data_IF_374061784503
#
_entry.id   IF_374061784503
#
_cell.length_a   1.000
_cell.length_b   1.000
_cell.length_c   1.000
_cell.angle_alpha   90.00
_cell.angle_beta   90.00
_cell.angle_gamma   90.00
#
_symmetry.space_group_name_H-M   'P 1'
#
loop_
_entity.id
_entity.type
_entity.pdbx_description
1 polymer ?
#
# COMPACT_ATOMS: atom_id res chain seq x y z
N UNK A 1 -10.05 -1.41 1.19
CA UNK A 1 -9.11 -2.08 0.71
C UNK A 1 -8.47 -2.24 -0.70
N UNK A 2 -6.80 -2.55 -0.30
CA UNK A 2 -5.58 -2.01 0.14
C UNK A 2 -4.52 -2.67 -0.76
N UNK A 3 -3.84 -1.65 -0.80
CA UNK A 3 -2.40 -2.04 -1.63
C UNK A 3 -1.27 -1.11 -0.86
N UNK A 4 -0.17 -2.27 -1.61
CA UNK A 4 1.45 -2.25 -0.71
C UNK A 4 2.70 -1.71 -1.48
N UNK A 5 3.28 -1.38 -1.85
CA UNK A 5 4.85 -1.11 -2.00
C UNK A 5 5.60 -0.57 -1.08
N UNK A 6 6.65 -1.35 -0.34
CA UNK A 6 7.70 -1.12 0.29
C UNK A 6 8.81 -0.79 -0.37
N UNK A 7 9.29 0.63 0.30
CA UNK A 7 11.08 0.95 0.54
C UNK A 7 11.49 1.90 1.59
N UNK A 8 12.40 0.65 2.47
CA UNK A 8 13.08 1.48 3.85
C UNK A 8 13.52 2.96 3.90
N UNK A 9 13.95 3.05 5.07
CA UNK A 9 13.82 4.86 5.17
C UNK A 9 15.35 5.00 4.76
N UNK A 10 15.80 6.06 4.34
CA UNK A 10 17.01 7.00 3.95
C UNK A 10 16.39 8.90 4.65
N UNK A 11 17.03 9.37 5.02
CA UNK A 11 16.46 10.72 6.02
C UNK A 11 16.28 11.89 5.16
N UNK A 12 14.94 12.80 5.08
CA UNK A 12 14.68 14.20 5.04
C UNK A 12 14.63 14.73 3.78
N UNK A 13 13.31 15.11 3.12
CA UNK A 13 13.31 16.18 2.25
C UNK A 13 12.29 16.66 2.55
N UNK A 14 12.01 18.38 1.94
CA UNK A 14 10.55 18.96 2.21
C UNK A 14 9.77 18.85 0.91
N UNK A 15 9.06 19.62 0.99
CA UNK A 15 7.35 20.03 0.08
C UNK A 15 7.54 20.02 -1.02
N UNK A 16 6.78 19.76 -1.97
CA UNK A 16 6.29 20.15 -3.20
C UNK A 16 6.93 19.82 -4.47
N UNK A 17 6.72 19.70 -5.22
CA UNK A 17 6.48 19.41 -7.16
C UNK A 17 6.45 17.74 -7.33
N UNK A 18 5.26 17.56 -7.79
CA UNK A 18 5.71 16.22 -8.64
C UNK A 18 6.24 16.21 -10.24
N UNK A 19 7.07 15.57 -10.38
CA UNK A 19 7.98 15.56 -11.57
C UNK A 19 6.90 14.65 -12.91
N UNK A 20 7.60 14.63 -13.81
CA UNK A 20 7.10 13.68 -15.18
C UNK A 20 7.25 11.94 -14.74
N UNK A 21 7.85 11.47 -14.10
CA UNK A 21 7.73 10.44 -13.89
C UNK A 21 6.91 9.77 -13.19
N UNK A 22 6.51 10.69 -12.12
CA UNK A 22 5.03 10.22 -11.38
C UNK A 22 4.10 9.99 -12.18
N UNK A 23 4.26 10.92 -13.36
CA UNK A 23 2.80 11.18 -13.99
C UNK A 23 2.28 9.56 -14.45
N UNK A 24 3.76 9.12 -15.01
CA UNK A 24 3.32 7.13 -16.29
C UNK A 24 2.93 6.73 -15.13
N UNK A 25 3.72 6.68 -14.16
CA UNK A 25 3.53 5.49 -12.65
C UNK A 25 2.05 5.71 -12.11
N UNK A 26 0.89 6.69 -11.94
CA UNK A 26 -0.32 6.52 -11.58
C UNK A 26 -1.23 5.86 -12.94
N UNK A 27 -0.79 6.28 -14.05
CA UNK A 27 -1.57 5.49 -14.80
C UNK A 27 -1.60 4.35 -15.54
N UNK A 28 -0.30 3.86 -15.08
CA UNK A 28 -0.05 2.00 -15.14
C UNK A 28 -1.22 1.61 -14.38
N UNK A 29 -0.77 1.73 -12.88
CA UNK A 29 -1.92 1.73 -11.84
C UNK A 29 -3.48 2.03 -12.05
N UNK A 30 -3.97 2.79 -12.56
CA UNK A 30 -5.20 2.86 -12.86
C UNK A 30 -5.28 2.23 -14.18
N UNK A 31 -4.99 2.51 -15.50
CA UNK A 31 -5.27 1.05 -16.29
C UNK A 31 -5.25 -0.32 -16.09
N UNK A 32 -4.48 -0.85 -15.04
CA UNK A 32 -4.76 -1.89 -14.63
C UNK A 32 -5.72 -2.24 -13.68
N UNK A 33 -6.71 -0.63 -13.43
CA UNK A 33 -7.51 -1.07 -12.42
C UNK A 33 -8.94 -0.74 -12.98
N UNK A 34 -9.28 0.11 -13.90
CA UNK A 34 -10.19 0.20 -15.17
C UNK A 34 -9.82 -1.04 -16.48
N UNK A 35 -9.40 -1.95 -16.61
CA UNK A 35 -9.33 -2.83 -17.70
C UNK A 35 -9.65 -4.61 -16.23
N UNK A 36 -9.39 -4.43 -15.38
CA UNK A 36 -9.74 -5.09 -13.78
C UNK A 36 -11.24 -5.35 -13.92
N UNK A 37 -12.59 -4.52 -14.53
CA UNK A 37 -13.76 -5.11 -13.82
C UNK A 37 -13.88 -6.24 -15.72
N UNK A 38 -13.02 -6.13 -16.47
CA UNK A 38 -13.69 -7.42 -17.36
C UNK A 38 -13.50 -8.87 -16.75
N UNK A 39 -12.61 -8.87 -15.55
CA UNK A 39 -12.74 -10.16 -15.17
C UNK A 39 -12.84 -10.17 -13.74
N UNK A 40 -13.64 -11.30 -13.60
CA UNK A 40 -14.54 -11.19 -12.00
C UNK A 40 -13.30 -11.63 -11.34
N UNK A 41 -12.35 -12.25 -11.76
CA UNK A 41 -11.51 -13.06 -10.64
C UNK A 41 -10.89 -11.93 -9.76
N UNK A 42 -10.49 -10.45 -10.51
CA UNK A 42 -9.37 -9.68 -10.08
C UNK A 42 -10.66 -8.63 -9.21
N UNK A 43 -11.79 -8.82 -8.93
CA UNK A 43 -12.38 -7.87 -7.75
C UNK A 43 -11.99 -8.05 -6.34
N UNK A 44 -10.75 -6.73 -6.09
CA UNK A 44 -10.07 -7.14 -4.85
C UNK A 44 -8.36 -7.26 -5.54
N UNK A 45 -8.27 -6.86 -6.19
CA UNK A 45 -6.37 -6.47 -6.64
C UNK A 45 -6.60 -4.80 -6.99
N UNK A 46 -6.32 -4.31 -6.02
CA UNK A 46 -6.18 -2.56 -5.77
C UNK A 46 -4.60 -2.64 -6.19
N UNK A 47 -4.25 -1.65 -6.66
CA UNK A 47 -3.15 -0.81 -7.43
C UNK A 47 -3.03 0.36 -6.44
N UNK A 48 -1.48 0.59 -5.22
CA UNK A 48 -2.02 1.98 -5.00
C UNK A 48 -0.33 2.38 -4.43
N UNK A 49 -0.16 3.48 -4.52
CA UNK A 49 1.32 4.57 -4.75
C UNK A 49 1.46 5.13 -3.43
N UNK A 50 3.02 4.56 -3.00
CA UNK A 50 4.24 5.22 -2.69
C UNK A 50 4.76 6.26 -2.82
N UNK A 51 4.64 7.59 -2.56
CA UNK A 51 5.78 8.85 -2.70
C UNK A 51 6.58 9.22 -1.55
N UNK A 52 7.96 8.75 -1.20
CA UNK A 52 8.89 10.09 -0.13
C UNK A 52 9.12 10.43 -0.69
N UNK A 53 9.28 11.69 -0.28
CA UNK A 53 10.51 13.07 -1.24
C UNK A 53 12.31 12.72 -1.25
N UNK A 54 12.61 13.18 -2.27
CA UNK A 54 14.12 12.83 -3.26
C UNK A 54 13.55 10.84 -3.28
N UNK A 55 13.11 11.09 -4.23
CA UNK A 55 13.02 9.86 -5.57
C UNK A 55 13.69 10.62 -6.79
N UNK A 56 14.69 10.53 -7.48
CA UNK A 56 15.10 10.81 -8.69
C UNK A 56 15.02 9.84 -9.61
N UNK A 57 14.05 10.37 -9.94
CA UNK A 57 13.45 9.58 -11.34
C UNK A 57 14.80 9.51 -12.59
N UNK A 58 15.26 8.45 -12.25
CA UNK A 58 16.28 7.48 -13.53
C UNK A 58 15.87 6.46 -13.33
N UNK A 59 15.38 5.82 -12.80
CA UNK A 59 14.84 4.07 -13.18
C UNK A 59 13.32 4.10 -12.32
N UNK A 60 12.48 3.72 -13.37
CA UNK A 60 10.88 3.82 -12.97
C UNK A 60 11.01 1.91 -12.55
N UNK A 61 10.78 2.02 -10.83
CA UNK A 61 10.35 0.70 -10.00
C UNK A 61 9.39 0.41 -9.88
N UNK A 62 8.99 -0.59 -10.22
CA UNK A 62 7.47 -0.78 -9.23
C UNK A 62 7.73 -2.15 -8.72
N UNK A 63 6.77 -2.15 -7.16
CA UNK A 63 6.19 -3.12 -6.61
C UNK A 63 4.88 -3.96 -6.71
N UNK A 64 4.25 -5.30 -6.93
CA UNK A 64 2.98 -5.34 -6.29
C UNK A 64 2.93 -6.10 -5.30
N UNK A 65 2.17 -5.83 -4.24
CA UNK A 65 2.04 -6.84 -3.35
C UNK A 65 0.41 -7.64 -3.63
N UNK A 66 0.60 -8.11 -2.67
CA UNK A 66 -0.20 -9.42 -2.90
C UNK A 66 -0.94 -9.73 -1.51
N UNK A 67 -1.84 -10.25 -1.00
CA UNK A 67 -1.82 -10.77 0.28
C UNK A 67 -3.34 -11.17 0.83
N UNK A 68 -3.77 -11.35 1.65
CA UNK A 68 -2.59 -12.40 2.76
C UNK A 68 -2.46 -13.82 2.09
N UNK A 69 -0.88 -14.12 2.09
CA UNK A 69 -0.79 -15.31 1.81
C UNK A 69 0.23 -15.72 2.95
N UNK A 70 0.19 -17.00 3.58
CA UNK A 70 1.38 -17.26 5.17
C UNK A 70 2.70 -17.57 3.84
N UNK A 71 3.74 -16.85 4.50
CA UNK A 71 5.24 -16.98 4.31
C UNK A 71 5.35 -18.81 3.88
N UNK A 72 6.07 -19.42 2.92
CA UNK A 72 6.34 -20.53 2.12
C UNK A 72 5.10 -21.08 1.50
N UNK A 73 3.92 -20.18 1.86
CA UNK A 73 3.06 -20.80 1.17
C UNK A 73 2.66 -20.84 -0.27
N UNK A 74 1.98 -21.61 -1.95
CA UNK A 74 1.79 -21.23 -2.68
C UNK A 74 0.20 -21.21 -2.69
N UNK A 75 -0.72 -19.95 -2.76
CA UNK A 75 -1.75 -20.44 -3.19
C UNK A 75 -1.91 -19.93 -4.69
N UNK A 76 -3.47 -20.98 -5.17
CA UNK A 76 -4.09 -21.10 -6.60
C UNK A 76 -4.10 -19.37 -7.08
N UNK A 77 -5.27 -18.90 -6.29
CA UNK A 77 -6.27 -18.06 -6.27
C UNK A 77 -4.76 -16.73 -6.57
N UNK A 78 -4.41 -16.27 -5.23
CA UNK A 78 -2.85 -14.93 -5.83
C UNK A 78 -2.10 -15.43 -6.48
N UNK A 79 -2.05 -16.54 -7.25
CA UNK A 79 -0.95 -16.76 -8.49
C UNK A 79 -1.36 -16.40 -9.76
N UNK A 80 -2.83 -16.54 -9.87
CA UNK A 80 -3.51 -16.22 -10.65
C UNK A 80 -3.92 -14.78 -11.08
N UNK A 81 -3.99 -14.04 -9.97
CA UNK A 81 -4.05 -12.74 -9.35
C UNK A 81 -3.41 -11.92 -10.13
N UNK A 82 -2.08 -12.32 -9.50
CA UNK A 82 -0.82 -12.00 -9.54
C UNK A 82 -0.43 -11.42 -11.01
N UNK A 83 -0.79 -13.03 -11.69
CA UNK A 83 -0.03 -13.69 -13.33
C UNK A 83 -1.02 -12.26 -13.83
N UNK A 84 -2.98 -12.18 -13.81
CA UNK A 84 -3.29 -11.14 -14.44
C UNK A 84 -2.65 -9.64 -14.54
N UNK A 85 -2.22 -9.37 -13.01
CA UNK A 85 -1.86 -7.91 -13.04
C UNK A 85 -0.69 -7.77 -13.48
N UNK A 86 0.49 -8.44 -13.56
CA UNK A 86 1.37 -8.66 -14.28
C UNK A 86 1.35 -8.24 -15.73
N UNK A 87 0.18 -8.94 -16.25
CA UNK A 87 -0.12 -9.49 -17.32
C UNK A 87 -0.79 -7.93 -17.85
N UNK A 88 -1.26 -7.22 -17.48
CA UNK A 88 -2.23 -6.29 -17.54
C UNK A 88 -1.31 -4.65 -17.32
N UNK A 89 -0.15 -4.87 -16.75
CA UNK A 89 0.79 -4.48 -16.15
C UNK A 89 1.76 -4.12 -17.54
N UNK A 90 2.56 -5.24 -18.26
CA UNK A 90 3.02 -5.30 -19.55
C UNK A 90 2.31 -4.70 -20.77
N UNK A 91 0.90 -5.19 -20.59
CA UNK A 91 -0.17 -4.20 -22.02
C UNK A 91 0.08 -2.77 -21.56
N UNK A 92 0.00 -1.77 -20.81
CA UNK A 92 -0.09 -0.64 -20.17
C UNK A 92 1.09 -0.03 -21.19
N UNK A 93 2.44 -0.66 -20.53
CA UNK A 93 4.01 -0.17 -21.56
C UNK A 93 4.02 -0.67 -22.63
N UNK A 94 3.42 -1.66 -23.54
CA UNK A 94 3.07 -1.41 -24.75
C UNK A 94 2.23 -0.67 -25.09
N UNK A 95 1.10 -0.38 -24.93
CA UNK A 95 0.06 0.41 -25.41
C UNK A 95 1.00 2.03 -25.50
N UNK A 96 1.99 2.12 -23.92
CA UNK A 96 2.11 3.50 -23.83
C UNK A 96 3.54 3.39 -24.81
N UNK A 97 4.08 2.92 -25.41
CA UNK A 97 5.52 2.61 -26.56
C UNK A 97 4.82 2.84 -27.37
N UNK A 98 4.03 2.18 -28.17
CA UNK A 98 2.44 2.45 -29.36
C UNK A 98 2.07 3.99 -29.72
N UNK A 99 2.50 5.16 -28.59
CA UNK A 99 2.09 6.05 -28.48
C UNK A 99 0.59 6.76 -28.36
N UNK A 100 -0.05 5.34 -27.32
CA UNK A 100 -1.28 5.39 -26.94
C UNK A 100 -1.37 6.77 -25.73
N UNK A 101 -2.34 7.33 -26.27
CA UNK A 101 -2.80 8.43 -25.48
C UNK A 101 -3.80 8.02 -24.20
N UNK A 102 -3.20 8.34 -23.09
CA UNK A 102 -3.81 8.08 -21.60
C UNK A 102 -4.38 9.21 -20.81
N UNK A 103 -5.57 9.85 -20.67
CA UNK A 103 -6.40 11.26 -20.48
C UNK A 103 -6.33 11.21 -19.06
N UNK A 104 -6.14 12.81 -18.49
CA UNK A 104 -5.79 12.82 -17.12
C UNK A 104 -7.10 12.27 -16.39
N UNK A 105 -6.87 11.95 -14.90
CA UNK A 105 -8.03 11.60 -13.92
C UNK A 105 -7.72 12.04 -12.29
N UNK A 106 -8.41 11.57 -11.36
CA UNK A 106 -8.08 11.56 -10.19
C UNK A 106 -7.98 10.93 -9.52
N UNK A 107 -7.40 10.39 -8.84
CA UNK A 107 -7.18 9.12 -7.64
C UNK A 107 -7.06 9.52 -6.28
N UNK A 108 -7.22 8.27 -5.53
CA UNK A 108 -6.37 8.54 -3.95
C UNK A 108 -5.45 7.41 -3.85
N UNK A 109 -4.58 7.96 -3.10
CA UNK A 109 -3.58 6.81 -2.50
C UNK A 109 -3.25 7.07 -0.96
N UNK A 110 -2.79 5.95 -0.26
CA UNK A 110 -2.21 5.81 0.78
C UNK A 110 -1.21 6.31 1.16
N UNK A 111 -0.89 7.26 1.90
CA UNK A 111 0.57 8.03 2.24
C UNK A 111 0.75 7.21 3.16
N UNK A 112 2.10 6.84 3.87
CA UNK A 112 2.63 6.49 4.86
C UNK A 112 3.42 8.19 5.92
N UNK A 113 2.32 8.18 7.29
CA UNK A 113 2.84 9.22 7.62
C UNK A 113 3.31 8.43 9.25
N UNK A 114 3.31 7.04 9.52
CA UNK A 114 4.17 6.63 10.41
C UNK A 114 4.14 5.07 10.56
N UNK A 115 4.43 4.36 11.46
CA UNK A 115 4.29 3.03 11.90
C UNK A 115 4.22 2.84 13.10
N UNK A 116 3.80 1.84 13.98
CA UNK A 116 3.42 1.63 15.37
C UNK A 116 4.13 -0.04 15.51
N UNK A 117 4.52 -0.21 16.67
CA UNK A 117 5.51 -1.18 17.28
C UNK A 117 4.22 -2.14 17.88
N UNK A 118 4.28 -3.16 18.22
CA UNK A 118 3.57 -4.10 19.40
C UNK A 118 4.34 -3.38 20.97
N UNK A 119 3.35 -3.44 21.86
CA UNK A 119 3.31 -3.47 22.63
C UNK A 119 4.67 -4.14 22.99
N UNK A 120 5.17 -3.83 24.00
CA UNK A 120 6.40 -5.22 24.78
C UNK A 120 6.49 -5.01 26.15
N UNK A 121 6.89 -5.50 27.00
CA UNK A 121 7.50 -5.36 28.32
C UNK A 121 9.33 -5.78 28.19
N UNK A 122 9.37 -4.94 29.41
CA UNK A 122 10.86 -4.62 29.87
C UNK A 122 11.89 -5.75 28.47
N UNK A 123 12.13 -6.47 28.74
CA UNK A 123 12.76 -7.56 27.69
C UNK A 123 12.80 -7.43 26.63
N UNK A 124 11.79 -7.03 26.06
CA UNK A 124 11.62 -6.63 24.21
C UNK A 124 10.74 -7.56 23.88
N UNK A 125 9.91 -8.65 24.84
CA UNK A 125 9.54 -9.51 24.24
C UNK A 125 7.44 -9.03 24.12
N UNK A 126 7.03 -9.58 22.52
CA UNK A 126 5.79 -8.98 22.92
C UNK A 126 4.77 -9.17 24.05
N UNK A 127 4.18 -8.05 24.49
CA UNK A 127 3.33 -8.05 25.66
C UNK A 127 1.59 -8.30 25.27
N UNK A 128 1.39 -7.80 24.18
CA UNK A 128 0.13 -7.82 23.72
C UNK A 128 0.17 -8.21 21.41
N UNK A 129 -1.03 -8.93 21.57
CA UNK A 129 -1.30 -9.16 19.76
C UNK A 129 -2.39 -7.94 19.22
N UNK A 130 -2.52 -7.87 18.09
CA UNK A 130 -3.30 -7.37 17.23
C UNK A 130 -5.03 -7.61 17.84
N UNK A 131 -5.65 -6.73 18.28
CA UNK A 131 -6.71 -6.97 18.95
C UNK A 131 -7.88 -7.18 17.38
N UNK A 132 -8.73 -8.38 17.34
CA UNK A 132 -9.64 -9.15 16.88
C UNK A 132 -10.04 -8.03 16.00
N UNK A 133 -10.99 -6.84 16.12
CA UNK A 133 -11.25 -5.47 15.94
C UNK A 133 -10.46 -4.82 15.26
N UNK A 134 -9.25 -4.87 15.01
CA UNK A 134 -8.30 -4.66 13.91
C UNK A 134 -7.69 -5.93 12.86
N UNK A 135 -7.57 -6.86 13.22
CA UNK A 135 -6.99 -7.95 12.69
C UNK A 135 -7.53 -8.02 11.03
N UNK A 136 -7.35 -8.10 10.08
CA UNK A 136 -7.42 -8.31 8.80
C UNK A 136 -8.44 -7.09 7.67
N UNK A 137 -8.49 -5.67 9.01
CA UNK A 137 -8.76 -4.60 8.16
C UNK A 137 -7.98 -3.27 8.18
N UNK A 138 -6.78 -3.87 6.94
CA UNK A 138 -6.47 -3.42 6.45
C UNK A 138 -7.18 -2.24 5.53
N UNK A 139 -6.46 -0.68 5.57
CA UNK A 139 -7.22 0.15 4.84
C UNK A 139 -8.79 0.66 5.43
N UNK A 140 -8.97 0.36 6.92
CA UNK A 140 -10.07 0.74 7.13
C UNK A 140 -9.90 1.89 7.87
N UNK A 141 -10.77 2.88 8.26
CA UNK A 141 -10.60 4.13 9.30
C UNK A 141 -10.24 2.95 10.41
N UNK A 142 -9.04 3.93 11.37
CA UNK A 142 -8.80 3.73 13.11
C UNK A 142 -8.94 5.11 13.34
N UNK A 143 -9.89 5.17 14.34
CA UNK A 143 -9.96 6.82 15.23
C UNK A 143 -9.34 6.40 16.99
N UNK A 144 -9.32 7.18 17.10
CA UNK A 144 -8.81 7.72 18.69
C UNK A 144 -10.12 6.58 19.80
N UNK A 145 -9.62 6.20 20.24
CA UNK A 145 -10.08 5.44 21.22
C UNK A 145 -10.88 3.88 20.74
N UNK A 146 -10.50 3.25 19.48
CA UNK A 146 -10.38 2.32 18.72
C UNK A 146 -9.53 1.06 19.46
N UNK A 147 -10.01 -0.07 19.73
CA UNK A 147 -8.95 -1.17 20.22
C UNK A 147 -8.52 -1.16 19.11
N UNK A 148 -6.40 -1.90 19.32
CA UNK A 148 -5.57 -2.02 18.95
C UNK A 148 -4.71 -2.90 19.01
N UNK A 149 -4.73 -3.37 20.46
CA UNK A 149 -3.97 -4.86 20.91
C UNK A 149 -4.71 -5.37 21.92
N UNK A 150 -4.72 -6.58 22.19
CA UNK A 150 -4.66 -7.22 23.32
C UNK A 150 -4.26 -7.71 24.08
N UNK A 151 -3.97 -7.28 24.94
CA UNK A 151 -2.67 -8.50 25.95
C UNK A 151 -2.96 -9.86 26.23
N UNK A 152 -2.16 -10.55 26.18
CA UNK A 152 -2.72 -12.26 26.71
C UNK A 152 -3.43 -12.64 27.90
N UNK A 153 -3.84 -11.37 28.79
CA UNK A 153 -5.12 -11.24 29.71
C UNK A 153 -6.02 -10.99 29.71
N UNK A 154 -6.00 -10.86 27.89
CA UNK A 154 -7.78 -10.46 27.53
C UNK A 154 -8.32 -8.56 27.95
N UNK A 155 -7.45 -7.73 27.93
CA UNK A 155 -7.30 -6.20 28.32
C UNK A 155 -6.94 -5.78 26.94
N UNK A 156 -7.92 -4.78 26.78
CA UNK A 156 -7.97 -3.96 25.61
C UNK A 156 -6.71 -3.04 25.75
N UNK A 157 -5.84 -2.75 24.74
CA UNK A 157 -5.16 -1.45 24.76
C UNK A 157 -6.02 -0.81 23.22
N UNK A 158 -6.41 0.44 23.65
CA UNK A 158 -7.04 1.35 22.92
C UNK A 158 -5.88 2.31 21.82
N UNK A 159 -6.21 2.77 20.74
CA UNK A 159 -5.77 4.22 20.00
C UNK A 159 -5.52 5.36 21.20
N UNK A 160 -4.44 5.33 21.89
CA UNK A 160 -4.65 6.43 22.98
C UNK A 160 -4.09 7.99 21.51
N UNK A 161 -3.58 8.27 20.68
CA UNK A 161 -3.42 8.99 19.25
C UNK A 161 -4.60 9.62 19.31
N UNK A 162 -4.52 11.43 19.24
CA UNK A 162 -5.73 12.10 18.81
C UNK A 162 -5.50 11.68 17.02
N UNK A 163 -4.77 11.55 16.17
CA UNK A 163 -4.60 11.09 15.13
C UNK A 163 -5.90 9.94 14.40
N UNK A 164 -6.74 9.94 13.50
CA UNK A 164 -7.25 9.37 12.87
C UNK A 164 -6.30 8.58 11.52
N UNK A 165 -5.93 7.51 11.40
CA UNK A 165 -5.29 7.15 10.10
C UNK A 165 -6.03 5.83 9.31
N UNK A 166 -5.64 5.37 8.22
CA UNK A 166 -5.78 4.13 7.53
C UNK A 166 -4.46 2.90 8.06
N UNK A 167 -4.55 2.06 9.07
CA UNK A 167 -3.67 1.15 8.89
C UNK A 167 -3.39 0.33 7.33
N UNK A 168 -1.86 -0.15 7.72
CA UNK A 168 -1.82 -0.85 6.49
C UNK A 168 -0.34 -2.29 6.95
N UNK A 169 -0.15 -3.15 6.17
CA UNK A 169 0.62 -4.74 6.60
C UNK A 169 0.31 -4.54 8.46
N UNK A 170 -0.90 -4.96 8.29
CA UNK A 170 -1.34 -5.17 9.79
C UNK A 170 -1.00 -6.72 9.89
N UNK A 171 -0.21 -6.85 10.94
CA UNK A 171 0.23 -8.28 11.71
C UNK A 171 1.43 -8.78 10.54
N UNK A 172 1.95 -8.51 9.51
CA UNK A 172 2.99 -8.32 9.09
C UNK A 172 3.99 -9.62 9.41
N UNK A 173 4.18 -11.01 9.48
CA UNK A 173 5.34 -11.57 10.12
C UNK A 173 6.81 -11.38 9.85
N UNK A 174 6.97 -10.43 8.66
CA UNK A 174 8.32 -10.02 8.63
C UNK A 174 8.60 -8.92 9.84
N UNK A 175 7.87 -8.38 10.06
CA UNK A 175 7.52 -7.04 10.84
C UNK A 175 7.80 -7.32 11.94
N UNK A 176 7.53 -8.16 12.76
CA UNK A 176 7.84 -8.78 14.05
C UNK A 176 9.35 -8.32 14.47
N UNK A 177 10.15 -8.54 13.95
CA UNK A 177 11.94 -8.55 14.11
C UNK A 177 12.29 -6.82 13.61
N UNK A 178 11.39 -6.07 13.04
CA UNK A 178 11.09 -4.44 13.00
C UNK A 178 10.65 -3.69 13.46
N UNK A 179 10.07 -4.62 14.55
CA UNK A 179 9.38 -3.57 15.69
C UNK A 179 8.37 -2.67 15.09
N UNK A 180 7.20 -3.61 14.11
CA UNK A 180 6.50 -3.20 13.05
C UNK A 180 5.07 -3.76 12.98
N UNK A 181 3.98 -3.54 13.92
CA UNK A 181 3.28 -4.01 13.79
C UNK A 181 2.05 -3.48 12.98
N UNK A 182 2.01 -2.59 12.57
CA UNK A 182 1.67 -2.22 11.09
C UNK A 182 1.79 -0.59 10.99
N UNK A 183 1.84 -0.26 9.53
CA UNK A 183 2.05 0.87 9.21
C UNK A 183 0.74 2.17 9.10
N UNK A 184 1.01 3.00 9.42
CA UNK A 184 0.24 4.24 9.47
C UNK A 184 -0.02 5.23 8.08
N UNK A 185 -1.15 5.16 7.48
CA UNK A 185 -0.98 5.67 6.39
C UNK A 185 -2.36 6.94 6.84
N UNK A 186 -2.60 7.96 5.52
CA UNK A 186 -3.63 9.06 5.14
C UNK A 186 -3.27 8.62 3.78
N UNK A 187 -5.06 8.76 3.83
CA UNK A 187 -5.47 8.97 2.70
C UNK A 187 -5.46 10.40 1.62
N UNK A 188 -4.76 10.66 0.28
CA UNK A 188 -5.05 11.66 -0.01
C UNK A 188 -5.39 11.90 -1.69
N UNK A 189 -5.76 12.47 -1.76
CA UNK A 189 -6.47 12.58 -3.86
C UNK A 189 -5.38 13.42 -4.85
N UNK A 190 -5.05 12.55 -5.46
CA UNK A 190 -3.82 13.46 -6.14
C UNK A 190 -4.50 13.29 -8.02
N UNK A 191 -4.40 14.38 -9.18
CA UNK A 191 -4.46 14.71 -10.39
C UNK A 191 -3.50 14.07 -11.14
N UNK A 192 -3.76 13.10 -11.46
CA UNK A 192 -2.84 13.05 -13.29
C UNK A 192 -2.96 13.63 -14.22
N UNK A 193 -1.93 14.21 -14.87
CA UNK A 193 -1.83 14.90 -16.34
C UNK A 193 -2.28 13.89 -17.38
N UNK A 194 -2.63 14.23 -18.58
CA UNK A 194 -2.98 13.71 -19.51
C UNK A 194 -1.45 12.57 -20.34
N UNK A 195 -1.32 11.85 -20.28
CA UNK A 195 0.23 10.99 -20.89
C UNK A 195 -0.02 10.30 -22.03
N UNK A 196 0.86 10.18 -22.82
CA UNK A 196 1.91 10.10 -24.43
C UNK A 196 3.15 9.85 -24.32
N UNK A 197 3.63 9.11 -25.26
CA UNK A 197 5.24 8.73 -25.34
C UNK A 197 5.67 9.75 -26.37
N UNK A 198 6.03 10.82 -26.04
CA UNK A 198 6.73 11.80 -27.23
C UNK A 198 7.70 11.48 -28.22
N UNK A 199 7.64 11.39 -29.53
CA UNK A 199 8.45 10.83 -30.40
C UNK A 199 9.62 12.49 -30.44
#
# INVERSE_FOLDING_TARGET
MSVEILKYPGHGCPKGVFSKGSCTFLKQSIYLLEKSPLDPTLVGCNVFQYFKGTLQVKSGKYSLELGPQPQGVARADLLAKMRTIVACALDFIELFNKGTWFPAFETEAYILVGWKDFPRYANGEISAVIHPDLQDKDFQLLKPGDPVFQTFDGEDILHDGDDTFFPVFINEAAYYEKKTAFWKTKKETFAQPALQKAF
#
